data_IF_667778621296
#
_entry.id   IF_667778621296
#
_cell.length_a   1.000
_cell.length_b   1.000
_cell.length_c   1.000
_cell.angle_alpha   90.00
_cell.angle_beta   90.00
_cell.angle_gamma   90.00
#
_symmetry.space_group_name_H-M   'P 1'
#
loop_
_entity.id
_entity.type
_entity.pdbx_description
1 polymer ?
#
# COMPACT_ATOMS: atom_id res chain seq x y z
N UNK A 1 1.30 9.36 9.05
CA UNK A 1 1.30 9.26 10.22
C UNK A 1 0.96 8.00 11.12
N UNK A 2 1.29 7.16 12.27
CA UNK A 2 0.47 6.29 12.75
C UNK A 2 1.06 6.04 14.10
N UNK A 3 -0.12 6.09 15.43
CA UNK A 3 -0.41 6.20 16.60
C UNK A 3 1.47 5.48 17.37
N UNK A 4 2.03 4.31 16.87
CA UNK A 4 3.22 4.02 17.66
C UNK A 4 4.62 4.95 16.92
N UNK A 5 4.15 6.04 16.95
CA UNK A 5 5.53 6.60 16.20
C UNK A 5 5.42 8.07 17.38
N UNK A 6 6.47 7.58 18.24
CA UNK A 6 6.77 8.74 19.18
C UNK A 6 6.49 10.14 18.87
N UNK A 7 6.81 10.82 17.45
CA UNK A 7 7.06 11.73 16.91
C UNK A 7 5.83 12.48 16.46
N UNK A 8 4.33 11.37 16.28
CA UNK A 8 3.47 11.92 15.87
C UNK A 8 2.72 13.00 16.25
N UNK A 9 3.08 13.47 17.56
CA UNK A 9 2.23 14.62 17.78
C UNK A 9 3.12 16.14 17.63
N UNK A 10 4.42 15.88 17.58
CA UNK A 10 5.34 17.23 17.03
C UNK A 10 4.84 17.25 15.65
N UNK A 11 4.74 16.09 14.55
CA UNK A 11 4.85 16.43 13.37
C UNK A 11 3.27 16.74 13.16
N UNK A 12 2.54 16.40 13.91
CA UNK A 12 0.98 16.50 13.90
C UNK A 12 1.16 18.31 13.52
N UNK A 13 2.25 19.19 14.89
CA UNK A 13 1.96 20.11 15.01
C UNK A 13 2.20 21.20 13.77
N UNK A 14 3.47 20.60 13.01
CA UNK A 14 4.18 21.08 12.12
C UNK A 14 3.40 21.32 10.60
N UNK A 15 2.30 19.63 10.67
CA UNK A 15 1.73 19.67 9.34
C UNK A 15 0.14 20.75 9.75
N UNK A 16 -0.17 21.02 10.84
CA UNK A 16 -1.53 22.08 10.96
C UNK A 16 -0.34 23.17 10.82
N UNK A 17 0.49 23.95 11.45
CA UNK A 17 1.10 24.76 11.02
C UNK A 17 1.43 25.28 9.73
N UNK A 18 1.46 24.25 9.04
CA UNK A 18 1.83 24.53 7.31
C UNK A 18 0.65 24.17 6.57
N UNK A 19 -0.55 23.79 7.52
CA UNK A 19 -1.90 23.75 6.67
C UNK A 19 -1.83 22.40 5.59
N UNK A 20 -1.06 21.18 5.76
CA UNK A 20 -0.84 20.42 4.84
C UNK A 20 -2.14 19.81 4.49
N UNK A 21 -2.92 19.76 2.99
CA UNK A 21 -4.04 19.65 2.65
C UNK A 21 -4.57 18.89 3.13
N UNK A 22 -3.69 17.28 2.77
CA UNK A 22 -3.88 15.77 3.24
C UNK A 22 -2.94 15.05 4.20
N UNK A 23 -3.91 14.50 5.50
CA UNK A 23 -2.95 13.62 6.39
C UNK A 23 -3.48 12.42 5.72
N UNK A 24 -2.57 10.92 5.72
CA UNK A 24 -2.49 10.15 5.48
C UNK A 24 -2.26 9.09 6.61
N UNK A 25 -2.98 8.36 7.15
CA UNK A 25 -2.73 7.87 8.71
C UNK A 25 -2.81 6.45 8.57
N UNK A 26 -2.26 5.54 9.31
CA UNK A 26 -2.10 4.48 9.72
C UNK A 26 -2.30 3.57 11.24
N UNK A 27 -2.35 2.46 11.12
CA UNK A 27 -2.46 1.65 12.58
C UNK A 27 -3.02 2.52 13.66
N UNK A 28 -4.36 2.90 13.59
CA UNK A 28 -5.50 3.07 14.52
C UNK A 28 -5.40 4.38 14.49
N UNK A 29 -6.76 4.75 13.85
CA UNK A 29 -7.58 6.01 13.69
C UNK A 29 -7.54 7.35 15.26
N UNK A 30 -7.14 8.00 15.00
CA UNK A 30 -7.15 9.14 16.21
C UNK A 30 -7.90 10.33 16.00
N UNK A 31 -9.34 10.41 16.73
CA UNK A 31 -9.88 11.40 16.69
C UNK A 31 -9.43 12.80 17.14
N UNK A 32 -8.59 13.08 17.78
CA UNK A 32 -7.50 14.22 18.16
C UNK A 32 -6.82 14.12 16.86
N UNK A 33 -6.52 13.63 15.94
CA UNK A 33 -5.57 13.80 14.74
C UNK A 33 -7.04 14.49 13.55
N UNK A 34 -7.86 14.06 13.79
CA UNK A 34 -8.58 14.15 12.63
C UNK A 34 -9.00 15.55 12.66
N UNK A 35 -9.73 15.60 14.27
CA UNK A 35 -10.19 17.09 14.66
C UNK A 35 -9.18 18.47 14.17
N UNK A 36 -7.77 18.06 14.96
CA UNK A 36 -6.98 18.80 14.57
C UNK A 36 -6.20 19.13 13.11
N UNK A 37 -6.63 18.12 11.96
CA UNK A 37 -6.49 18.52 10.94
C UNK A 37 -7.99 19.18 9.90
N UNK A 38 -9.17 18.87 10.49
CA UNK A 38 -10.45 19.68 10.42
C UNK A 38 -10.00 20.94 10.52
N UNK A 39 -9.46 21.31 11.70
CA UNK A 39 -9.46 22.56 12.15
C UNK A 39 -8.95 24.24 10.99
N UNK A 40 -8.52 23.53 9.76
CA UNK A 40 -7.42 24.31 8.96
C UNK A 40 -8.44 23.85 7.83
N UNK A 41 -9.09 23.19 7.48
CA UNK A 41 -9.77 22.39 6.45
C UNK A 41 -9.16 21.71 5.72
N UNK A 42 -8.05 21.02 6.51
CA UNK A 42 -7.55 19.67 6.17
C UNK A 42 -8.65 18.10 5.70
N UNK A 43 -7.60 17.24 5.55
CA UNK A 43 -8.09 16.06 4.84
C UNK A 43 -7.20 15.17 5.39
N UNK A 44 -7.92 13.88 6.35
CA UNK A 44 -7.53 12.75 6.74
C UNK A 44 -8.21 11.69 5.98
N UNK A 45 -7.34 10.74 5.38
CA UNK A 45 -7.45 9.52 5.00
C UNK A 45 -6.47 8.45 5.95
N UNK A 46 -7.12 6.73 5.94
CA UNK A 46 -6.61 6.18 7.06
C UNK A 46 -6.83 4.81 6.05
N UNK A 47 -5.45 4.22 5.95
CA UNK A 47 -5.25 3.01 5.38
C UNK A 47 -6.21 1.60 6.43
N UNK A 48 -6.28 1.08 5.67
CA UNK A 48 -7.45 -0.31 6.24
C UNK A 48 -7.31 -1.85 5.91
N UNK A 49 -7.75 -2.52 6.40
CA UNK A 49 -7.08 -3.95 5.90
C UNK A 49 -8.51 -4.93 6.27
N UNK A 50 -9.88 -4.60 6.93
CA UNK A 50 -10.84 -5.34 7.18
C UNK A 50 -11.63 -4.48 7.74
N UNK A 51 -12.62 -4.43 7.70
CA UNK A 51 -14.47 -3.91 8.06
C UNK A 51 -14.04 -3.11 9.06
N UNK A 52 -13.72 -3.97 10.82
CA UNK A 52 -13.65 -3.52 11.57
C UNK A 52 -12.46 -2.13 11.82
N UNK A 53 -11.47 -2.17 10.67
CA UNK A 53 -10.70 -1.29 11.10
C UNK A 53 -11.07 0.55 10.37
N UNK A 54 -12.14 0.03 8.88
CA UNK A 54 -12.40 0.64 8.43
C UNK A 54 -14.15 1.60 9.32
N UNK A 55 -14.67 0.48 10.22
CA UNK A 55 -15.63 1.24 10.81
C UNK A 55 -15.17 2.27 11.93
N UNK A 56 -13.94 1.99 12.39
CA UNK A 56 -13.26 2.49 13.96
C UNK A 56 -12.63 3.80 13.21
N UNK A 57 -12.50 3.83 11.69
CA UNK A 57 -11.53 5.17 11.36
C UNK A 57 -12.99 6.27 10.75
N UNK A 58 -14.02 5.32 10.30
CA UNK A 58 -15.60 6.01 9.98
C UNK A 58 -15.95 7.01 11.10
N UNK A 59 -15.91 6.29 12.35
CA UNK A 59 -16.12 6.57 13.47
C UNK A 59 -15.57 7.96 13.77
N UNK A 60 -14.06 7.99 13.81
CA UNK A 60 -12.72 8.85 14.37
C UNK A 60 -13.30 10.12 12.90
N UNK A 61 -14.34 9.99 11.85
CA UNK A 61 -14.56 10.76 11.12
C UNK A 61 -13.53 11.49 10.00
N UNK A 62 -12.98 10.10 9.85
CA UNK A 62 -11.93 10.28 8.21
C UNK A 62 -12.56 10.77 7.03
N UNK A 63 -11.88 11.14 5.98
CA UNK A 63 -12.59 11.61 4.86
C UNK A 63 -12.35 10.55 3.51
N UNK A 64 -11.64 9.72 4.26
CA UNK A 64 -11.31 8.58 3.07
C UNK A 64 -10.74 7.52 3.69
N UNK A 65 -11.14 6.33 3.14
CA UNK A 65 -10.15 4.97 3.59
C UNK A 65 -9.06 4.32 2.52
N UNK A 66 -8.24 4.10 2.77
CA UNK A 66 -7.47 3.53 1.70
C UNK A 66 -7.09 2.10 2.34
N UNK A 67 -8.18 1.24 1.19
CA UNK A 67 -8.33 -0.46 1.05
C UNK A 67 -6.96 -0.80 0.86
N UNK A 68 -6.36 -1.11 2.15
CA UNK A 68 -4.43 -2.16 1.67
C UNK A 68 -5.46 -3.78 1.91
N UNK A 69 -5.32 -4.14 0.48
CA UNK A 69 -6.61 -5.26 0.37
C UNK A 69 -4.96 -6.53 0.21
N UNK A 70 -5.40 -7.72 -0.18
CA UNK A 70 -4.63 -8.77 -0.64
C UNK A 70 -3.71 -8.45 -1.50
N UNK A 71 -2.03 -8.55 -1.86
CA UNK A 71 -0.92 -8.03 -2.23
C UNK A 71 -0.67 -6.90 -2.56
N UNK A 72 -1.17 -5.90 -1.51
CA UNK A 72 -0.29 -4.40 -1.59
C UNK A 72 1.16 -5.16 -0.78
N UNK A 73 2.16 -4.37 -1.51
CA UNK A 73 3.70 -4.50 -0.97
C UNK A 73 3.88 -3.54 0.52
N UNK A 74 4.38 -4.82 1.49
CA UNK A 74 5.02 -4.36 2.64
C UNK A 74 3.23 -4.55 3.81
N UNK A 75 3.19 -3.83 4.82
CA UNK A 75 1.84 -4.40 5.29
C UNK A 75 0.96 -4.07 4.62
N UNK A 76 0.00 -5.22 4.31
CA UNK A 76 -0.86 -5.36 3.89
C UNK A 76 -2.09 -6.14 4.18
N UNK A 77 -3.19 -6.10 3.47
CA UNK A 77 -4.38 -7.33 4.27
C UNK A 77 -4.05 -8.57 3.51
N UNK A 78 -5.12 -9.56 3.65
CA UNK A 78 -5.11 -10.87 2.98
C UNK A 78 -7.01 -10.68 2.26
N UNK A 79 -7.47 -9.77 2.45
CA UNK A 79 -8.94 -9.96 2.12
C UNK A 79 -8.25 -9.08 0.50
N UNK A 80 -9.35 -10.19 -0.95
CA UNK A 80 -9.52 -9.83 -1.71
C UNK A 80 -10.23 -8.21 -2.22
N UNK A 81 -9.75 -7.97 -3.07
CA UNK A 81 -10.19 -6.42 -3.09
C UNK A 81 -11.58 -5.96 -3.39
N UNK A 82 -12.22 -7.36 -4.26
CA UNK A 82 -13.32 -7.14 -5.08
C UNK A 82 -14.19 -7.14 -3.66
N UNK A 83 -13.79 -8.39 -2.64
CA UNK A 83 -14.89 -8.31 -1.25
C UNK A 83 -14.77 -7.28 -0.11
N UNK A 84 -13.44 -6.55 0.13
CA UNK A 84 -13.05 -5.72 0.66
C UNK A 84 -13.94 -4.80 0.15
N UNK A 85 -13.84 -3.30 -0.95
CA UNK A 85 -14.71 -2.62 -1.40
C UNK A 85 -15.81 -3.06 -1.24
N UNK A 86 -16.56 -4.19 -1.57
CA UNK A 86 -17.92 -4.34 -1.37
C UNK A 86 -18.72 -4.34 0.16
N UNK A 87 -17.80 -4.98 0.69
CA UNK A 87 -18.17 -5.02 2.29
C UNK A 87 -18.48 -3.14 2.82
N UNK A 88 -17.26 -2.54 2.78
CA UNK A 88 -16.95 -1.49 3.05
C UNK A 88 -17.89 0.12 2.18
N UNK A 89 -18.11 -0.40 1.04
CA UNK A 89 -19.00 0.68 0.21
C UNK A 89 -21.05 0.44 1.01
N UNK A 90 -20.59 -0.61 1.77
CA UNK A 90 -22.50 -0.70 2.06
C UNK A 90 -22.51 0.36 3.18
N UNK A 91 -21.06 0.79 4.23
CA UNK A 91 -21.45 1.76 4.94
C UNK A 91 -20.77 2.83 4.93
N UNK A 92 -19.56 2.68 4.35
CA UNK A 92 -18.93 4.31 4.01
C UNK A 92 -19.10 5.12 2.71
N UNK A 93 -19.46 6.11 2.38
CA UNK A 93 -19.75 6.62 1.62
C UNK A 93 -19.42 7.68 1.00
N UNK A 94 -18.00 7.79 1.82
CA UNK A 94 -16.76 8.98 1.35
C UNK A 94 -15.75 8.67 0.37
N UNK A 95 -15.04 8.96 0.44
CA UNK A 95 -13.68 8.83 -0.63
C UNK A 95 -13.03 7.03 -0.55
N UNK A 96 -13.33 6.36 -1.40
CA UNK A 96 -12.33 4.92 -1.14
C UNK A 96 -11.05 5.30 -2.38
N UNK A 97 -10.17 5.00 -1.56
CA UNK A 97 -9.17 4.28 -2.52
C UNK A 97 -8.64 2.98 -2.04
N UNK A 98 -8.29 2.56 -3.80
CA UNK A 98 -7.79 1.00 -3.94
C UNK A 98 -6.39 0.79 -3.71
N UNK A 99 -5.70 -0.15 -2.81
CA UNK A 99 -4.10 -0.08 -2.71
C UNK A 99 -4.10 -2.01 -3.21
N UNK A 100 -3.04 -2.49 -3.37
CA UNK A 100 -2.67 -4.02 -3.77
C UNK A 100 -2.67 -4.63 -5.07
N UNK A 101 -1.83 -4.96 -5.50
CA UNK A 101 -2.04 -5.65 -7.01
C UNK A 101 -2.40 -4.56 -8.46
N UNK A 102 -1.86 -3.23 -8.23
CA UNK A 102 -1.67 -2.37 -8.93
C UNK A 102 -1.06 -1.73 -9.31
N UNK A 103 -0.69 -1.83 -10.84
CA UNK A 103 0.51 -1.87 -11.59
C UNK A 103 0.47 -0.94 -12.80
N UNK A 104 -0.81 -1.07 -13.55
CA UNK A 104 -0.76 -0.87 -15.05
C UNK A 104 -1.95 -0.09 -14.79
N UNK A 105 -2.39 0.85 -16.17
CA UNK A 105 -3.38 1.57 -16.54
C UNK A 105 -4.78 0.88 -16.14
N UNK A 106 -4.88 -0.25 -16.62
CA UNK A 106 -5.89 -1.53 -16.63
C UNK A 106 -6.35 -1.78 -15.57
N UNK A 107 -5.22 -1.77 -14.49
CA UNK A 107 -5.67 -2.00 -13.11
C UNK A 107 -6.35 -0.97 -12.28
N UNK A 108 -6.19 0.36 -12.96
CA UNK A 108 -6.96 1.23 -12.36
C UNK A 108 -8.06 1.78 -12.50
N UNK A 109 -8.36 0.94 -13.96
CA UNK A 109 -9.91 1.11 -14.69
C UNK A 109 -10.59 0.36 -13.66
N UNK A 110 -10.08 -1.29 -13.51
CA UNK A 110 -10.37 -1.88 -12.91
C UNK A 110 -10.88 -2.14 -11.20
N UNK A 111 -9.71 -0.89 -10.63
CA UNK A 111 -10.37 -0.57 -9.58
C UNK A 111 -11.30 0.18 -9.62
N UNK A 112 -11.98 1.05 -10.28
CA UNK A 112 -12.32 2.36 -10.18
C UNK A 112 -14.20 1.49 -10.87
N UNK A 113 -13.74 0.14 -11.65
CA UNK A 113 -15.00 -0.31 -11.88
C UNK A 113 -15.88 -1.07 -10.79
N UNK A 114 -14.28 -1.44 -10.16
CA UNK A 114 -15.12 -2.37 -8.39
C UNK A 114 -15.48 -1.43 -7.11
N UNK A 115 -14.85 0.46 -7.68
CA UNK A 115 -16.10 1.40 -7.00
C UNK A 115 -14.88 2.44 -6.23
N UNK A 116 -13.89 1.81 -6.33
CA UNK A 116 -12.94 3.48 -6.10
C UNK A 116 -12.77 4.17 -6.80
N UNK A 117 -12.95 5.21 -5.55
CA UNK A 117 -12.67 6.18 -6.55
C UNK A 117 -10.83 6.91 -7.07
N UNK A 118 -10.31 6.13 -6.66
CA UNK A 118 -8.75 6.11 -6.90
C UNK A 118 -8.30 4.95 -6.33
N UNK A 119 -6.99 4.91 -7.30
CA UNK A 119 -5.96 3.86 -7.22
C UNK A 119 -4.34 4.12 -6.54
N UNK A 120 -4.11 3.42 -5.48
CA UNK A 120 -3.04 3.69 -5.02
C UNK A 120 -1.80 2.73 -5.38
N UNK A 121 -0.70 3.23 -5.78
CA UNK A 121 0.47 2.75 -6.44
C UNK A 121 1.76 3.08 -5.50
N UNK A 122 2.50 1.99 -4.87
CA UNK A 122 3.70 1.60 -4.27
C UNK A 122 4.86 1.13 -5.21
N UNK A 123 4.82 -0.22 -5.06
CA UNK A 123 5.84 -0.65 -6.06
C UNK A 123 5.91 -0.58 -7.39
N UNK A 124 4.92 0.10 -8.20
CA UNK A 124 5.47 0.26 -9.73
C UNK A 124 6.14 1.49 -10.00
N UNK A 125 6.31 2.40 -8.53
CA UNK A 125 6.93 3.50 -8.62
C UNK A 125 8.19 3.11 -7.98
N UNK A 126 8.57 2.45 -7.41
CA UNK A 126 9.80 1.96 -7.17
C UNK A 126 10.58 1.90 -7.67
N UNK A 127 10.04 0.70 -9.67
CA UNK A 127 10.71 0.92 -10.79
C UNK A 127 10.37 2.08 -11.43
N UNK A 128 11.29 3.55 -11.14
CA UNK A 128 11.69 4.61 -12.01
C UNK A 128 12.48 4.66 -11.88
N UNK A 129 13.47 5.73 -12.76
CA UNK A 129 14.54 6.41 -13.07
C UNK A 129 15.09 7.27 -11.63
N UNK A 130 14.11 7.74 -11.25
CA UNK A 130 13.98 8.95 -10.01
C UNK A 130 13.82 8.25 -9.01
N UNK A 131 13.56 6.90 -8.89
CA UNK A 131 13.50 6.46 -7.38
C UNK A 131 14.80 6.26 -6.67
N UNK A 132 15.05 6.44 -5.98
CA UNK A 132 16.67 6.23 -4.88
C UNK A 132 16.37 4.94 -4.44
N UNK A 133 15.69 3.62 -5.33
CA UNK A 133 15.60 2.29 -4.48
C UNK A 133 17.52 1.80 -4.94
N UNK A 134 17.84 0.59 -4.33
CA UNK A 134 19.17 0.10 -4.71
C UNK A 134 18.39 -1.00 -6.25
N UNK A 135 19.82 -0.08 -7.11
CA UNK A 135 19.14 -0.92 -8.38
C UNK A 135 18.87 -2.75 -8.53
N UNK A 136 19.81 -3.75 -7.64
CA UNK A 136 19.31 -4.89 -6.92
C UNK A 136 18.10 -5.13 -6.73
N UNK A 137 17.23 -3.70 -6.36
CA UNK A 137 15.86 -4.06 -5.70
C UNK A 137 14.87 -3.90 -6.82
N UNK A 138 15.50 -2.86 -8.21
CA UNK A 138 14.38 -2.48 -8.88
C UNK A 138 14.56 -3.89 -9.53
N UNK A 139 15.63 -4.52 -9.73
CA UNK A 139 16.05 -5.85 -10.84
C UNK A 139 15.20 -7.22 -10.17
N UNK A 140 15.15 -7.06 -8.90
CA UNK A 140 14.85 -8.00 -8.28
C UNK A 140 13.40 -7.67 -8.26
N UNK A 141 12.54 -6.73 -8.28
CA UNK A 141 11.24 -6.25 -8.56
C UNK A 141 10.83 -7.03 -9.93
N UNK A 142 11.49 -6.97 -11.52
CA UNK A 142 11.31 -7.15 -12.60
C UNK A 142 11.65 -8.35 -12.89
N UNK A 143 12.53 -8.89 -12.09
CA UNK A 143 12.86 -11.01 -12.00
C UNK A 143 11.55 -11.19 -11.17
N UNK A 144 10.83 -11.17 -10.46
CA UNK A 144 10.00 -11.33 -9.44
C UNK A 144 8.39 -11.71 -10.09
N UNK A 145 7.72 -12.96 -9.28
CA UNK A 145 6.41 -12.89 -10.13
C UNK A 145 5.40 -13.25 -8.39
N UNK A 146 4.46 -13.14 -8.87
CA UNK A 146 3.25 -13.38 -7.48
C UNK A 146 3.75 -14.04 -6.52
N UNK A 147 3.94 -15.36 -7.37
CA UNK A 147 4.56 -16.63 -5.92
C UNK A 147 5.91 -16.51 -5.62
N UNK A 148 6.62 -15.44 -6.14
CA UNK A 148 7.70 -14.67 -5.56
C UNK A 148 7.44 -14.05 -4.29
N UNK A 149 5.94 -13.34 -3.81
CA UNK A 149 5.78 -12.65 -2.89
C UNK A 149 5.35 -13.65 -1.55
N UNK A 150 5.93 -12.92 -0.43
CA UNK A 150 5.71 -13.75 1.02
C UNK A 150 5.26 -12.95 1.41
N UNK A 151 3.87 -13.77 2.42
CA UNK A 151 3.14 -12.48 3.28
C UNK A 151 3.47 -13.55 4.93
N UNK A 152 4.51 -12.12 5.51
CA UNK A 152 4.75 -13.34 6.90
C UNK A 152 4.96 -11.63 8.32
N UNK A 153 4.58 -12.16 8.82
CA UNK A 153 5.30 -11.49 10.03
C UNK A 153 6.56 -11.60 10.98
N UNK A 154 7.56 -12.29 10.21
CA UNK A 154 8.42 -12.82 10.84
C UNK A 154 9.83 -12.06 10.87
N UNK A 155 9.62 -10.91 9.81
CA UNK A 155 10.86 -10.03 9.73
C UNK A 155 10.17 -8.94 10.40
N UNK A 156 9.42 -8.17 10.98
CA UNK A 156 9.08 -7.01 11.42
C UNK A 156 8.12 -7.30 12.86
N UNK A 157 7.75 -8.35 13.04
CA UNK A 157 6.46 -9.25 13.91
C UNK A 157 4.91 -8.71 13.62
N UNK A 158 4.43 -7.70 12.71
CA UNK A 158 3.61 -7.35 11.87
C UNK A 158 3.31 -8.20 10.59
N UNK A 159 2.33 -8.46 9.68
CA UNK A 159 2.10 -9.34 8.58
C UNK A 159 2.93 -8.16 7.66
N UNK A 160 3.24 -8.60 6.78
CA UNK A 160 4.10 -7.65 5.46
C UNK A 160 4.11 -8.86 4.28
N UNK A 161 4.24 -8.58 3.64
CA UNK A 161 4.54 -8.81 1.85
C UNK A 161 5.79 -8.34 1.44
N UNK A 162 6.68 -9.46 1.36
CA UNK A 162 7.97 -9.39 1.10
C UNK A 162 8.56 -10.29 -0.31
N UNK A 163 9.59 -9.68 -1.23
CA UNK A 163 10.08 -10.55 -1.69
C UNK A 163 10.79 -11.57 -1.67
N UNK A 164 10.87 -12.83 -1.85
CA UNK A 164 11.45 -13.97 -1.91
C UNK A 164 13.00 -14.04 -1.84
N UNK A 165 13.48 -13.97 -2.94
CA UNK A 165 14.56 -13.89 -2.88
C UNK A 165 15.33 -12.77 -1.79
N UNK A 166 15.02 -11.65 -1.88
CA UNK A 166 15.43 -10.89 -0.77
C UNK A 166 15.33 -11.58 0.72
N UNK A 167 14.30 -11.99 1.13
CA UNK A 167 14.27 -13.11 2.42
C UNK A 167 15.23 -13.95 1.89
N UNK A 168 15.95 -15.09 1.30
CA UNK A 168 16.79 -16.04 1.19
C UNK A 168 17.95 -15.45 0.91
N UNK A 169 18.11 -14.04 0.17
CA UNK A 169 19.81 -13.20 0.20
C UNK A 169 19.84 -13.02 1.64
N UNK A 170 19.15 -12.95 3.23
CA UNK A 170 19.57 -12.90 4.39
C UNK A 170 18.93 -14.29 4.95
N UNK A 171 19.39 -15.17 4.26
CA UNK A 171 19.43 -16.16 5.04
C UNK A 171 17.84 -16.99 5.62
N UNK A 172 16.65 -15.97 5.32
CA UNK A 172 15.52 -16.36 6.18
C UNK A 172 14.99 -17.53 5.40
N UNK A 173 14.94 -18.59 6.03
CA UNK A 173 14.24 -19.36 5.32
C UNK A 173 12.56 -19.88 5.17
N UNK A 174 12.14 -20.72 4.37
CA UNK A 174 10.77 -20.99 4.32
C UNK A 174 10.56 -21.65 5.57
N UNK A 175 10.88 -22.19 6.40
CA UNK A 175 10.53 -23.03 7.84
C UNK A 175 10.44 -21.67 8.37
N UNK A 176 11.22 -20.32 8.30
CA UNK A 176 11.25 -19.22 9.53
C UNK A 176 10.22 -18.43 9.06
N UNK A 177 9.93 -18.22 7.69
CA UNK A 177 8.90 -17.15 7.26
C UNK A 177 7.64 -18.21 7.66
N UNK A 178 7.68 -18.88 7.55
CA UNK A 178 6.24 -20.05 8.23
C UNK A 178 5.68 -20.02 9.46
N UNK A 179 6.93 -20.56 10.40
CA UNK A 179 6.87 -20.23 11.50
C UNK A 179 6.16 -19.30 12.59
N UNK A 180 6.23 -18.16 11.77
CA UNK A 180 6.03 -17.06 12.12
C UNK A 180 6.54 -16.27 13.28
N UNK A 181 7.59 -16.90 13.76
CA UNK A 181 8.03 -16.45 15.07
C UNK A 181 9.08 -15.00 14.55
N UNK A 182 8.77 -14.15 15.36
CA UNK A 182 9.69 -12.93 15.00
C UNK A 182 11.10 -13.09 15.01
N UNK A 183 12.22 -13.18 13.89
CA UNK A 183 13.60 -13.31 13.67
C UNK A 183 14.24 -12.05 14.81
N UNK A 184 15.16 -12.96 15.69
CA UNK A 184 16.10 -11.94 15.76
C UNK A 184 17.15 -11.85 15.58
N UNK A 185 16.87 -10.06 14.89
CA UNK A 185 18.29 -9.70 14.04
C UNK A 185 19.37 -9.22 15.09
N UNK A 186 19.44 -9.52 16.08
CA UNK A 186 20.74 -9.57 17.16
C UNK A 186 20.31 -8.60 18.72
N UNK A 187 20.68 -9.33 19.53
CA UNK A 187 20.31 -8.94 21.00
C UNK A 187 20.91 -7.37 21.09
N UNK A 188 22.01 -6.75 20.53
CA UNK A 188 22.08 -5.48 20.40
C UNK A 188 21.27 -4.18 20.60
N UNK A 189 20.75 -4.64 19.47
CA UNK A 189 19.80 -3.50 18.90
C UNK A 189 18.44 -3.66 19.95
N UNK A 190 17.97 -2.51 19.54
CA UNK A 190 16.33 -1.85 20.08
C UNK A 190 15.44 -2.44 19.04
N UNK A 191 13.95 -2.82 19.61
CA UNK A 191 12.99 -3.25 18.85
C UNK A 191 13.16 -2.27 17.82
N UNK A 192 12.88 -1.02 18.04
CA UNK A 192 12.53 0.27 16.16
C UNK A 192 14.12 -0.13 15.34
N UNK A 193 15.54 0.20 16.39
CA UNK A 193 16.41 -0.36 15.36
C UNK A 193 16.57 -1.63 14.50
N UNK A 194 16.48 -2.37 15.14
CA UNK A 194 15.69 -3.71 14.29
C UNK A 194 15.01 -3.73 13.09
N UNK A 195 14.01 -3.29 13.69
CA UNK A 195 13.03 -3.43 12.61
C UNK A 195 13.36 -1.93 11.44
N UNK A 196 14.05 -0.70 12.01
CA UNK A 196 14.36 0.12 10.72
C UNK A 196 15.57 -0.71 9.61
N UNK A 197 16.45 -1.70 10.55
CA UNK A 197 17.68 -2.49 9.35
C UNK A 197 16.69 -3.04 9.06
N UNK A 198 16.17 -4.17 9.72
CA UNK A 198 15.42 -4.99 8.39
C UNK A 198 14.34 -4.36 7.37
N UNK A 199 14.05 -3.08 7.02
CA UNK A 199 13.50 -2.66 6.44
C UNK A 199 14.12 -2.21 5.40
N UNK A 200 15.47 -1.63 5.96
CA UNK A 200 16.45 -1.36 4.76
C UNK A 200 16.90 -2.41 4.33
N UNK A 201 17.02 -3.83 4.45
CA UNK A 201 17.87 -4.45 4.32
C UNK A 201 17.03 -5.86 3.41
N UNK A 202 15.82 -6.00 3.85
CA UNK A 202 14.75 -6.75 2.96
C UNK A 202 13.94 -6.25 2.49
N UNK A 203 13.53 -6.67 1.16
CA UNK A 203 12.77 -5.54 0.43
C UNK A 203 11.32 -6.14 0.23
N UNK A 204 10.66 -5.35 0.15
CA UNK A 204 9.18 -5.49 -0.04
C UNK A 204 8.18 -5.18 -1.10
N UNK A 205 7.60 -6.16 -1.46
CA UNK A 205 6.66 -6.09 -2.73
C UNK A 205 5.29 -6.09 -2.66
N UNK A 206 4.50 -6.03 -3.84
CA UNK A 206 2.78 -6.36 -3.88
C UNK A 206 3.27 -7.20 -5.19
N UNK A 207 1.96 -8.28 -5.32
CA UNK A 207 2.04 -8.90 -6.47
C UNK A 207 1.69 -8.57 -7.22
N UNK A 208 1.83 -7.18 -7.67
CA UNK A 208 1.82 -6.55 -9.35
C UNK A 208 3.10 -6.34 -9.40
N UNK A 209 3.91 -7.05 -8.97
CA UNK A 209 5.52 -7.41 -9.86
C UNK A 209 4.82 -7.95 -11.02
N UNK A 210 4.13 -8.40 -11.64
CA UNK A 210 3.83 -9.20 -12.68
C UNK A 210 3.93 -8.41 -13.49
N UNK A 211 3.57 -7.22 -13.41
CA UNK A 211 3.15 -6.32 -14.52
C UNK A 211 4.33 -5.49 -14.93
N UNK A 212 5.52 -5.60 -13.98
CA UNK A 212 6.59 -4.50 -14.09
C UNK A 212 8.03 -5.87 -14.73
N UNK A 213 8.32 -4.71 -16.23
CA UNK A 213 8.98 -5.21 -16.66
C UNK A 213 10.34 -4.32 -17.08
N UNK A 214 10.15 -3.32 -16.25
CA UNK A 214 11.46 -1.72 -17.28
C UNK A 214 11.39 -0.74 -15.98
N UNK A 215 12.10 0.23 -15.89
CA UNK A 215 12.38 1.48 -15.16
C UNK A 215 12.43 2.43 -15.80
N UNK A 216 10.99 2.97 -16.15
CA UNK A 216 11.04 4.69 -17.32
C UNK A 216 11.74 5.23 -16.30
N UNK A 217 11.49 6.42 -16.84
CA UNK A 217 10.89 7.70 -16.21
C UNK A 217 9.88 7.90 -15.51
N UNK A 218 9.64 8.58 -14.78
CA UNK A 218 8.05 9.02 -14.04
C UNK A 218 7.05 9.38 -14.43
N UNK A 219 7.73 10.54 -16.16
CA UNK A 219 6.83 11.20 -16.48
C UNK A 219 5.94 9.84 -17.99
N UNK A 220 7.42 9.19 -17.97
CA UNK A 220 6.59 8.18 -19.15
C UNK A 220 5.68 6.98 -18.77
N UNK A 221 6.58 6.66 -17.51
CA UNK A 221 5.23 5.65 -16.65
C UNK A 221 3.54 6.19 -16.38
N UNK A 222 4.00 7.78 -15.98
CA UNK A 222 2.33 8.10 -16.09
C UNK A 222 1.77 8.49 -17.25
N UNK A 223 2.32 8.51 -18.30
CA UNK A 223 1.79 8.77 -19.91
C UNK A 223 1.58 7.19 -20.02
N UNK A 224 2.05 6.33 -19.97
CA UNK A 224 1.94 4.95 -20.15
C UNK A 224 0.67 4.88 -19.23
N UNK A 225 0.18 4.70 -18.21
CA UNK A 225 -1.01 4.65 -17.37
C UNK A 225 -2.02 5.43 -17.98
N UNK A 226 -1.76 6.29 -18.48
CA UNK A 226 -3.07 6.77 -18.74
C UNK A 226 -3.60 6.43 -20.08
N UNK A 227 -2.88 5.99 -21.23
CA UNK A 227 -2.97 5.43 -22.44
C UNK A 227 -3.61 4.17 -22.04
N UNK A 228 -3.09 3.24 -21.26
CA UNK A 228 -3.53 1.95 -20.46
C UNK A 228 -4.57 2.33 -19.88
N UNK A 229 -5.07 3.03 -19.19
CA UNK A 229 -6.35 3.73 -18.86
C UNK A 229 -7.56 3.76 -19.60
N UNK A 230 -7.34 4.43 -20.75
CA UNK A 230 -7.70 4.70 -22.04
C UNK A 230 -8.14 3.30 -22.50
N UNK A 231 -7.76 2.79 -22.88
CA UNK A 231 -7.52 1.57 -23.70
C UNK A 231 -8.33 0.17 -23.32
N UNK A 232 -8.29 0.41 -21.44
CA UNK A 232 -8.75 -0.40 -20.61
C UNK A 232 -10.79 0.08 -20.80
N UNK A 233 -10.73 1.44 -20.56
CA UNK A 233 -12.07 2.35 -21.19
C UNK A 233 -13.03 2.00 -21.97
N UNK A 234 -12.60 1.94 -23.12
CA UNK A 234 -12.83 2.07 -24.73
C UNK A 234 -13.14 0.46 -25.04
N UNK A 235 -12.82 -0.78 -24.27
CA UNK A 235 -12.36 -2.36 -24.38
C UNK A 235 -14.01 -2.21 -23.36
N UNK A 236 -14.41 -1.62 -22.64
CA UNK A 236 -15.30 -1.81 -21.63
C UNK A 236 -16.20 -1.39 -22.17
N UNK A 237 -16.38 -0.05 -23.19
CA UNK A 237 -17.41 0.40 -23.76
C UNK A 237 -18.15 -0.59 -25.29
N UNK A 238 -17.26 -1.19 -25.69
CA UNK A 238 -17.08 -2.05 -26.49
C UNK A 238 -17.95 -3.11 -26.43
N UNK A 239 -17.64 -3.72 -25.08
CA UNK A 239 -18.76 -4.70 -24.43
C UNK A 239 -20.38 -4.60 -24.51
N UNK A 240 -20.90 -3.07 -24.09
CA UNK A 240 -21.98 -2.68 -24.06
C UNK A 240 -22.36 -2.87 -24.97
N UNK A 241 -21.76 -2.47 -26.18
CA UNK A 241 -22.58 -2.72 -27.57
C UNK A 241 -22.40 -4.11 -28.13
N UNK A 242 -22.38 -5.43 -27.11
CA UNK A 242 -22.45 -6.97 -27.34
C UNK A 242 -23.74 -7.03 -26.98
N UNK A 243 -24.28 -6.08 -25.62
CA UNK A 243 -25.18 -6.43 -24.80
C UNK A 243 -26.21 -5.68 -25.33
N UNK A 244 -26.31 -4.70 -25.90
CA UNK A 244 -27.51 -3.79 -26.59
C UNK A 244 -28.28 -4.42 -27.27
#
# INVERSE_FOLDING_TARGET
>A
MHNTNPRVRDDLKICVKHKVPLIITSLGAVSQLVGAVHSYGGLVYHDVIKKRHAEKAAEAGVDGLILVSAGAGGHGGTINPMSLISEIKKFFKKTIILSGCISTGRDIASAMQMGADFAYMGTRFINTKESLADEGYKDMIINSKADDIVYTAAVSGVNANFLKPSLEAMWITEDMWKNSKKIDFGKELSAAEAEAKAWKTIWSAGQGVTSITDSPCVKDLVDKLKEEFVEAVEDQKSLLEKFS
#
